data_IF_460879869439
#
_entry.id   IF_460879869439
#
_cell.length_a   1.000
_cell.length_b   1.000
_cell.length_c   1.000
_cell.angle_alpha   90.00
_cell.angle_beta   90.00
_cell.angle_gamma   90.00
#
_symmetry.space_group_name_H-M   'P 1'
#
loop_
_entity.id
_entity.type
_entity.pdbx_description
1 polymer ?
#
# COMPACT_ATOMS: atom_id res chain seq x y z
N UNK A 1 -15.18 9.77 -3.02
CA UNK A 1 -15.39 8.33 -3.98
C UNK A 1 -16.49 8.52 -4.84
N UNK A 2 -17.22 9.01 -4.56
CA UNK A 2 -19.07 9.13 -5.38
C UNK A 2 -18.59 9.63 -6.63
N UNK A 3 -17.34 10.28 -7.19
CA UNK A 3 -16.81 10.60 -8.93
C UNK A 3 -16.29 9.49 -9.12
N UNK A 4 -15.58 8.72 -8.57
CA UNK A 4 -14.75 7.66 -8.84
C UNK A 4 -16.01 6.40 -9.23
N UNK A 5 -16.81 6.19 -8.22
CA UNK A 5 -17.39 5.29 -8.71
C UNK A 5 -18.64 5.34 -9.83
N UNK A 6 -18.87 6.96 -9.97
CA UNK A 6 -20.04 7.62 -10.96
C UNK A 6 -18.74 6.81 -12.58
N UNK A 7 -17.43 7.34 -12.29
CA UNK A 7 -16.81 7.03 -13.42
C UNK A 7 -16.79 5.69 -13.95
N UNK A 8 -16.13 4.84 -12.97
CA UNK A 8 -15.87 3.44 -13.34
C UNK A 8 -16.99 2.24 -12.71
N UNK A 9 -18.46 2.71 -12.58
CA UNK A 9 -19.37 2.04 -12.10
C UNK A 9 -20.22 0.86 -13.09
N UNK A 10 -19.24 0.46 -13.51
CA UNK A 10 -19.51 -1.01 -13.78
C UNK A 10 -18.55 -1.81 -13.52
N UNK A 11 -17.31 -1.35 -13.70
CA UNK A 11 -16.54 -2.45 -12.99
C UNK A 11 -16.51 -2.51 -11.64
N UNK A 12 -16.91 -1.47 -10.76
CA UNK A 12 -17.31 -1.34 -9.30
C UNK A 12 -18.24 -2.54 -9.41
N UNK A 13 -19.30 -2.43 -9.76
CA UNK A 13 -20.72 -3.45 -9.48
C UNK A 13 -19.62 -4.54 -9.78
N UNK A 14 -18.85 -4.88 -10.49
CA UNK A 14 -18.64 -6.38 -10.98
C UNK A 14 -17.68 -6.83 -9.63
N UNK A 15 -16.57 -6.10 -9.91
CA UNK A 15 -15.78 -5.94 -8.14
C UNK A 15 -16.58 -6.47 -6.89
N UNK A 16 -17.43 -5.42 -6.39
CA UNK A 16 -18.15 -5.61 -5.65
C UNK A 16 -19.13 -6.70 -5.00
N UNK A 17 -19.97 -7.51 -6.32
CA UNK A 17 -20.20 -8.82 -6.49
C UNK A 17 -19.70 -9.93 -5.87
N UNK A 18 -18.35 -9.86 -6.06
CA UNK A 18 -17.37 -11.02 -5.87
C UNK A 18 -17.07 -10.94 -4.31
N UNK A 19 -17.29 -12.35 -4.00
CA UNK A 19 -17.20 -12.75 -2.60
C UNK A 19 -15.45 -12.52 -2.09
N UNK A 20 -14.96 -13.31 -2.83
CA UNK A 20 -13.40 -13.16 -3.27
C UNK A 20 -12.39 -12.69 -4.36
N UNK A 21 -11.58 -12.44 -4.35
CA UNK A 21 -10.70 -11.08 -5.65
C UNK A 21 -11.09 -11.90 -6.82
N UNK A 22 -11.25 -11.67 -7.69
CA UNK A 22 -10.87 -11.94 -9.30
C UNK A 22 -9.73 -11.49 -10.05
N UNK A 23 -9.45 -11.79 -11.02
CA UNK A 23 -8.58 -11.55 -11.87
C UNK A 23 -9.08 -10.11 -12.56
N UNK A 24 -10.37 -9.69 -12.63
CA UNK A 24 -10.97 -9.08 -13.41
C UNK A 24 -11.57 -7.73 -12.35
N UNK A 25 -11.14 -7.70 -11.14
CA UNK A 25 -11.61 -6.79 -10.02
C UNK A 25 -10.60 -5.66 -10.31
N UNK A 26 -11.57 -4.42 -10.31
CA UNK A 26 -10.92 -2.93 -10.06
C UNK A 26 -9.91 -3.05 -8.85
N UNK A 27 -8.66 -2.65 -9.24
CA UNK A 27 -7.86 -2.01 -8.02
C UNK A 27 -7.97 -0.95 -7.88
N UNK A 28 -8.87 -0.54 -6.52
CA UNK A 28 -9.18 0.61 -6.61
C UNK A 28 -8.03 2.17 -6.48
N UNK A 29 -6.59 1.48 -5.82
CA UNK A 29 -5.29 2.49 -5.49
C UNK A 29 -5.11 2.64 -6.56
N UNK A 30 -4.94 1.64 -7.99
CA UNK A 30 -4.56 2.12 -9.44
C UNK A 30 -5.96 2.53 -9.88
N UNK A 31 -6.50 2.56 -9.88
CA UNK A 31 -7.73 3.30 -10.83
C UNK A 31 -7.74 4.49 -10.06
N UNK A 32 -7.87 4.98 -8.91
CA UNK A 32 -7.77 6.29 -8.39
C UNK A 32 -6.73 7.10 -8.88
N UNK A 33 -5.41 6.82 -8.57
CA UNK A 33 -4.06 7.18 -9.52
C UNK A 33 -4.21 8.21 -10.50
N UNK A 34 -4.70 6.59 -11.68
CA UNK A 34 -5.21 6.99 -13.35
C UNK A 34 -6.49 8.39 -13.08
N UNK A 35 -7.57 8.19 -12.56
CA UNK A 35 -8.33 9.00 -12.68
C UNK A 35 -7.84 10.19 -12.11
N UNK A 36 -6.99 10.24 -11.49
CA UNK A 36 -6.45 11.93 -10.74
C UNK A 36 -5.74 12.19 -11.58
N UNK A 37 -4.78 11.50 -12.52
CA UNK A 37 -4.25 12.02 -13.54
C UNK A 37 -4.75 12.39 -14.51
N UNK A 38 -5.88 11.36 -14.76
CA UNK A 38 -6.53 12.29 -16.63
C UNK A 38 -7.22 13.05 -15.79
N UNK A 39 -7.81 13.32 -14.39
CA UNK A 39 -8.71 14.84 -14.11
C UNK A 39 -8.11 15.65 -13.88
N UNK A 40 -6.54 15.49 -14.23
CA UNK A 40 -5.70 16.53 -13.98
C UNK A 40 -6.00 18.33 -14.73
N UNK A 41 -6.55 17.74 -15.78
CA UNK A 41 -6.99 18.71 -16.77
C UNK A 41 -8.30 19.86 -16.12
N UNK A 42 -8.85 19.25 -15.33
CA UNK A 42 -10.30 19.94 -14.15
C UNK A 42 -9.51 20.61 -13.15
N UNK A 43 -10.10 21.44 -12.76
CA UNK A 43 -9.59 22.62 -11.38
C UNK A 43 -9.37 22.03 -10.46
N UNK A 44 -10.12 20.22 -9.98
CA UNK A 44 -9.96 19.84 -8.78
C UNK A 44 -8.61 19.09 -8.61
N UNK A 45 -7.85 18.79 -9.46
CA UNK A 45 -6.24 18.24 -8.85
C UNK A 45 -4.91 19.01 -9.10
N UNK A 46 -4.12 19.94 -8.69
CA UNK A 46 -2.93 20.27 -9.34
C UNK A 46 -2.12 19.16 -8.99
N UNK A 47 -2.01 18.47 -10.22
CA UNK A 47 -0.56 17.10 -10.10
C UNK A 47 0.27 17.62 -10.69
N UNK A 48 1.66 18.21 -10.26
CA UNK A 48 2.92 18.85 -11.05
C UNK A 48 3.00 17.08 -11.66
N UNK A 49 2.84 17.29 -12.73
CA UNK A 49 3.08 16.64 -13.88
C UNK A 49 4.62 15.93 -14.33
N UNK A 50 5.64 17.49 -14.04
CA UNK A 50 7.26 16.70 -13.80
C UNK A 50 7.86 16.47 -12.99
N UNK A 51 7.07 16.44 -11.69
CA UNK A 51 7.63 15.48 -10.31
C UNK A 51 6.56 14.07 -10.41
N UNK A 52 5.72 14.26 -11.20
CA UNK A 52 5.15 12.59 -11.31
C UNK A 52 5.94 12.20 -12.03
N UNK A 53 6.36 12.61 -13.98
CA UNK A 53 7.08 11.89 -14.18
C UNK A 53 8.24 11.51 -13.75
N UNK A 54 8.93 12.11 -13.01
CA UNK A 54 9.96 11.64 -12.95
C UNK A 54 10.15 10.30 -11.83
N UNK A 55 10.67 8.98 -12.47
CA UNK A 55 10.87 8.17 -11.89
C UNK A 55 11.08 7.72 -10.62
N UNK A 56 11.84 8.74 -10.10
CA UNK A 56 12.69 8.67 -8.75
C UNK A 56 11.32 8.74 -7.87
N UNK A 57 9.68 9.43 -7.96
CA UNK A 57 9.07 10.24 -7.06
C UNK A 57 7.82 8.78 -6.78
N UNK A 58 7.89 7.85 -8.13
CA UNK A 58 7.05 6.80 -8.17
C UNK A 58 7.85 5.59 -7.21
N UNK A 59 9.24 5.90 -6.75
CA UNK A 59 9.93 4.72 -6.35
C UNK A 59 10.45 5.34 -4.96
N UNK A 60 9.96 6.52 -4.47
CA UNK A 60 11.06 6.92 -2.77
C UNK A 60 9.62 7.13 -2.47
N UNK A 61 8.39 7.12 -2.62
CA UNK A 61 7.32 7.43 -1.89
C UNK A 61 6.84 6.20 -1.32
N UNK A 62 6.32 5.01 -1.89
CA UNK A 62 5.75 4.24 -2.08
C UNK A 62 6.88 2.97 -1.59
N UNK A 63 6.88 2.79 -0.23
CA UNK A 63 8.00 1.23 0.43
C UNK A 63 7.00 0.15 0.02
N UNK A 64 7.76 -1.10 -0.84
CA UNK A 64 6.89 -2.16 -0.43
C UNK A 64 7.29 -3.23 0.32
N UNK A 65 7.10 -4.18 1.01
CA UNK A 65 7.72 -4.62 2.39
C UNK A 65 6.93 -6.30 2.05
N UNK A 66 7.29 -7.23 1.78
CA UNK A 66 6.90 -8.43 2.07
C UNK A 66 7.44 -9.29 3.02
N UNK A 67 6.56 -9.71 4.35
CA UNK A 67 7.33 -10.59 5.02
C UNK A 67 7.02 -11.99 5.23
N UNK A 68 8.25 -12.65 5.37
CA UNK A 68 8.38 -14.00 5.53
C UNK A 68 8.63 -14.97 6.58
N UNK A 69 8.20 -16.03 6.53
CA UNK A 69 8.92 -17.01 7.67
C UNK A 69 9.91 -16.92 7.61
N UNK A 70 11.10 -16.56 6.65
CA UNK A 70 12.47 -16.61 6.64
C UNK A 70 12.87 -14.88 7.39
N UNK A 71 13.12 -15.23 8.58
CA UNK A 71 13.60 -13.73 9.52
C UNK A 71 14.78 -12.89 8.75
N UNK A 72 15.87 -13.62 8.24
CA UNK A 72 16.93 -13.21 7.40
C UNK A 72 16.43 -12.10 6.42
N UNK A 73 15.10 -12.43 5.79
CA UNK A 73 14.79 -11.59 4.38
C UNK A 73 13.91 -10.09 4.95
N UNK A 74 13.93 -10.89 6.32
CA UNK A 74 12.44 -9.79 7.15
C UNK A 74 13.57 -8.68 7.82
N UNK A 75 14.61 -9.14 8.30
CA UNK A 75 15.28 -8.37 9.10
C UNK A 75 16.13 -7.65 7.81
N UNK A 76 16.48 -7.93 6.71
CA UNK A 76 17.08 -6.99 5.14
C UNK A 76 15.79 -6.12 5.13
N UNK A 77 15.52 -6.32 4.86
CA UNK A 77 13.93 -4.92 4.55
C UNK A 77 13.38 -4.46 5.77
N UNK A 78 13.64 -4.82 7.21
CA UNK A 78 13.81 -3.97 7.96
C UNK A 78 14.96 -2.80 7.65
N UNK A 79 16.42 -3.42 7.72
CA UNK A 79 17.22 -2.42 7.93
C UNK A 79 17.31 -1.12 6.24
N UNK A 80 16.38 -1.88 4.92
CA UNK A 80 16.29 -1.10 4.33
C UNK A 80 15.24 -0.16 4.28
N UNK A 81 13.92 -0.22 4.72
CA UNK A 81 13.21 0.74 5.38
C UNK A 81 13.55 1.45 6.49
N UNK A 82 14.67 1.60 7.38
CA UNK A 82 14.94 2.53 8.46
C UNK A 82 16.41 3.26 6.99
N UNK A 83 16.85 2.90 6.07
CA UNK A 83 17.48 3.71 5.63
C UNK A 83 16.74 4.74 4.26
N UNK A 84 15.43 4.77 4.42
CA UNK A 84 14.78 5.13 3.31
C UNK A 84 13.41 5.95 4.08
N UNK A 85 13.15 5.48 5.57
CA UNK A 85 12.12 6.14 6.04
C UNK A 85 12.11 7.25 6.16
N UNK A 86 12.40 8.45 5.82
CA UNK A 86 12.06 10.15 5.88
C UNK A 86 11.43 10.47 4.40
N UNK A 87 12.09 9.52 3.52
CA UNK A 87 11.51 9.61 2.03
C UNK A 87 9.67 9.02 1.93
N UNK A 88 9.57 7.64 2.32
CA UNK A 88 8.69 6.94 2.54
C UNK A 88 7.14 7.77 2.72
N UNK A 89 6.18 7.97 2.21
CA UNK A 89 4.61 8.28 2.64
C UNK A 89 4.14 7.63 2.75
N UNK A 90 4.11 6.50 2.09
CA UNK A 90 2.99 5.12 1.75
C UNK A 90 3.77 3.37 2.42
N UNK A 91 3.40 3.02 3.25
CA UNK A 91 4.02 1.55 3.79
C UNK A 91 3.11 0.77 3.40
N UNK A 92 3.52 -0.38 2.48
CA UNK A 92 2.62 -1.18 2.05
C UNK A 92 3.28 -2.36 2.26
N UNK A 93 2.29 -3.40 3.30
CA UNK A 93 3.29 -4.50 3.91
C UNK A 93 2.16 -5.78 3.61
N UNK A 94 2.53 -6.88 3.01
CA UNK A 94 2.61 -7.88 2.95
C UNK A 94 2.88 -9.05 3.41
N UNK A 95 2.01 -10.07 3.88
CA UNK A 95 2.16 -10.93 4.94
C UNK A 95 1.53 -12.31 4.05
N UNK A 96 3.43 -12.41 3.38
CA UNK A 96 3.72 -14.15 3.03
C UNK A 96 4.39 -14.95 4.20
N UNK A 97 4.06 -14.88 5.07
CA UNK A 97 4.41 -16.50 6.24
C UNK A 97 3.78 -17.22 5.86
N UNK A 98 5.01 -18.60 6.10
CA UNK A 98 3.65 -19.85 6.17
C UNK A 98 3.14 -19.28 8.09
N UNK A 99 1.54 -19.92 8.27
CA UNK A 99 1.28 -19.15 9.83
C UNK A 99 1.21 -20.86 10.08
N UNK A 100 1.45 -22.14 9.46
CA UNK A 100 1.49 -23.04 10.27
C UNK A 100 2.82 -23.48 10.25
N UNK A 101 3.58 -22.51 9.82
CA UNK A 101 5.47 -23.05 10.34
C UNK A 101 5.63 -22.60 11.86
N UNK A 102 6.41 -22.90 12.50
CA UNK A 102 6.33 -22.24 14.14
C UNK A 102 6.90 -21.33 13.89
N UNK A 103 8.39 -20.90 13.42
CA UNK A 103 8.95 -20.26 13.10
C UNK A 103 8.05 -18.63 12.28
N UNK A 104 6.98 -18.87 12.19
CA UNK A 104 5.84 -17.90 11.85
C UNK A 104 6.03 -16.79 13.12
N UNK A 105 6.08 -17.10 13.92
CA UNK A 105 5.81 -16.46 15.43
C UNK A 105 6.93 -15.65 15.59
N UNK A 106 8.08 -15.64 15.44
CA UNK A 106 8.60 -15.05 15.42
C UNK A 106 9.00 -13.85 14.68
N UNK A 107 8.65 -14.09 13.54
CA UNK A 107 8.50 -13.19 12.39
C UNK A 107 7.34 -11.82 12.59
N UNK A 108 6.40 -12.68 13.65
CA UNK A 108 5.00 -12.00 13.82
C UNK A 108 5.19 -11.28 15.01
N UNK A 109 5.86 -11.66 16.16
CA UNK A 109 6.75 -10.23 16.87
C UNK A 109 7.35 -9.44 16.25
N UNK A 110 8.00 -10.14 15.62
CA UNK A 110 8.99 -8.31 14.94
C UNK A 110 8.27 -7.71 13.67
N UNK A 111 6.93 -8.06 13.07
CA UNK A 111 6.43 -7.53 12.33
C UNK A 111 5.25 -6.86 13.40
N UNK A 112 4.81 -7.06 14.39
CA UNK A 112 4.23 -6.45 15.37
C UNK A 112 5.01 -5.29 16.29
N UNK A 113 6.41 -5.76 16.57
CA UNK A 113 7.33 -4.55 17.56
C UNK A 113 7.31 -3.39 16.11
N UNK A 114 7.87 -4.03 14.75
CA UNK A 114 7.87 -2.92 13.82
C UNK A 114 6.74 -1.74 13.48
N UNK A 115 5.40 -2.07 13.67
CA UNK A 115 4.42 -1.51 13.44
C UNK A 115 4.31 -0.85 14.93
N UNK A 116 4.79 -1.24 16.01
CA UNK A 116 4.81 -0.14 17.13
C UNK A 116 5.88 0.66 17.04
N UNK A 117 6.69 0.85 15.98
CA UNK A 117 7.91 1.47 16.14
C UNK A 117 7.33 2.82 15.59
N UNK A 118 7.18 2.06 14.18
CA UNK A 118 6.52 3.24 12.95
C UNK A 118 5.33 4.17 13.60
N UNK A 119 4.13 3.44 13.96
CA UNK A 119 3.29 4.01 14.70
C UNK A 119 3.29 3.92 16.16
N UNK A 120 3.06 4.77 16.72
CA UNK A 120 3.66 4.12 18.37
C UNK A 120 1.89 4.93 18.97
N UNK A 121 1.63 6.15 18.48
CA UNK A 121 0.56 6.28 18.82
C UNK A 121 -0.98 5.53 18.01
N UNK A 122 -2.02 5.32 18.81
CA UNK A 122 -3.34 5.16 18.40
C UNK A 122 -3.71 6.17 17.44
N UNK A 123 -4.09 5.78 15.99
CA UNK A 123 -4.97 6.20 15.72
C UNK A 123 -6.26 7.19 15.98
N UNK A 124 -7.44 7.97 15.61
CA UNK A 124 -8.23 8.22 16.01
C UNK A 124 -9.27 7.46 15.64
N UNK A 125 -9.32 6.43 14.93
CA UNK A 125 -10.41 5.26 14.61
C UNK A 125 -10.23 4.12 15.54
N UNK A 126 -8.76 4.17 16.07
CA UNK A 126 -8.85 2.90 17.21
C UNK A 126 -9.34 3.22 18.20
N UNK A 127 -10.44 2.17 18.59
CA UNK A 127 -10.92 2.03 19.81
C UNK A 127 -10.31 1.73 21.07
#
# INVERSE_FOLDING_TARGET
MTDLQNHFEAYYNVTSSHKKRQKNDMQFEFSYANWLLSASESELVTVDQELYKSSQLRTNKIFYMAFWTDMEKNMAKLEEFETKKDHIKFLCVNDLMDHADPRSIESKKVLMNFYKSVYPNKSQFEL
#
